data_IF_036140809709
#
_entry.id   IF_036140809709
#
_cell.length_a   1.000
_cell.length_b   1.000
_cell.length_c   1.000
_cell.angle_alpha   90.00
_cell.angle_beta   90.00
_cell.angle_gamma   90.00
#
_symmetry.space_group_name_H-M   'P 1'
#
loop_
_entity.id
_entity.type
_entity.pdbx_description
1 polymer ?
#
# COMPACT_ATOMS: atom_id res chain seq x y z
N UNK A 1 8.36 -16.44 2.25
CA UNK A 1 9.34 -15.90 3.58
C UNK A 1 9.37 -14.34 3.87
N UNK A 2 11.03 -14.24 2.81
CA UNK A 2 11.77 -13.38 2.70
C UNK A 2 10.99 -12.05 1.88
N UNK A 3 10.12 -12.09 0.84
CA UNK A 3 9.54 -11.27 0.44
C UNK A 3 8.18 -10.81 1.36
N UNK A 4 7.69 -11.90 2.37
CA UNK A 4 6.54 -11.22 3.19
C UNK A 4 7.13 -10.49 4.13
N UNK A 5 8.32 -10.93 5.00
CA UNK A 5 9.03 -10.10 6.01
C UNK A 5 9.43 -8.63 5.48
N UNK A 6 9.75 -8.50 3.87
CA UNK A 6 10.08 -7.11 3.50
C UNK A 6 9.11 -6.19 3.04
N UNK A 7 7.94 -6.77 2.94
CA UNK A 7 6.57 -5.54 2.51
C UNK A 7 6.36 -5.15 4.19
N UNK A 8 6.57 -6.47 5.23
CA UNK A 8 6.30 -5.76 6.53
C UNK A 8 6.84 -4.89 7.04
N UNK A 9 8.10 -4.80 6.77
CA UNK A 9 9.18 -3.80 7.03
C UNK A 9 9.01 -2.92 6.33
N UNK A 10 8.41 -2.65 4.97
CA UNK A 10 8.38 -1.29 4.34
C UNK A 10 6.98 -0.43 4.87
N UNK A 11 5.72 -1.84 5.59
CA UNK A 11 4.83 -0.94 6.16
C UNK A 11 4.94 -0.18 7.58
N UNK A 12 6.18 -0.64 8.58
CA UNK A 12 6.59 -0.09 9.26
C UNK A 12 7.54 0.97 9.10
N UNK A 13 8.15 1.16 8.05
CA UNK A 13 8.96 2.40 7.30
C UNK A 13 8.38 3.04 6.94
N UNK A 14 6.73 2.85 7.17
CA UNK A 14 6.14 4.59 6.33
C UNK A 14 5.47 4.03 5.38
N UNK A 15 5.83 3.27 4.54
CA UNK A 15 5.39 2.70 3.64
C UNK A 15 3.53 2.94 3.83
N UNK A 16 3.04 3.70 2.92
CA UNK A 16 1.29 3.51 2.50
C UNK A 16 0.80 2.39 2.19
N UNK A 17 1.55 1.70 1.44
CA UNK A 17 1.30 0.40 0.57
C UNK A 17 2.34 -0.32 0.44
N UNK A 18 3.03 -1.14 0.03
CA UNK A 18 3.72 -2.56 -0.01
C UNK A 18 3.41 -3.69 -0.68
N UNK A 19 3.86 -3.87 -1.99
CA UNK A 19 3.30 -5.29 -2.58
C UNK A 19 4.34 -6.17 -3.11
N UNK A 20 4.20 -7.14 -3.87
CA UNK A 20 4.69 -8.43 -4.62
C UNK A 20 4.09 -8.17 -5.57
N UNK A 21 5.14 -8.75 -7.08
CA UNK A 21 4.23 -9.20 -8.05
C UNK A 21 5.39 -9.99 -8.44
N UNK A 22 4.37 -10.83 -8.91
CA UNK A 22 5.55 -12.14 -9.93
C UNK A 22 6.10 -11.50 -11.88
N UNK A 23 7.12 -11.59 -12.04
CA UNK A 23 8.06 -11.26 -13.12
C UNK A 23 8.93 -12.00 -13.73
N UNK A 24 8.53 -12.80 -14.61
CA UNK A 24 9.67 -13.20 -15.45
C UNK A 24 11.29 -12.35 -15.77
N UNK A 25 12.10 -12.61 -15.59
CA UNK A 25 13.41 -12.00 -16.15
C UNK A 25 14.66 -12.43 -17.14
N UNK A 26 15.03 -12.48 -17.50
CA UNK A 26 16.41 -12.65 -18.10
C UNK A 26 16.94 -14.21 -17.87
N UNK A 27 17.00 -14.84 -18.84
CA UNK A 27 17.87 -16.06 -18.63
C UNK A 27 16.99 -17.32 -17.91
N UNK A 28 15.92 -17.13 -18.32
CA UNK A 28 15.03 -18.04 -17.52
C UNK A 28 14.39 -17.96 -16.17
N UNK A 29 14.32 -16.89 -15.36
CA UNK A 29 14.25 -17.10 -14.12
C UNK A 29 12.90 -16.59 -13.99
N UNK A 30 12.31 -17.20 -13.79
CA UNK A 30 10.94 -17.05 -13.28
C UNK A 30 10.33 -16.68 -11.99
N UNK A 31 10.87 -17.29 -10.72
CA UNK A 31 10.86 -17.11 -9.96
C UNK A 31 11.22 -15.78 -9.47
N UNK A 32 11.32 -14.74 -9.79
CA UNK A 32 11.56 -13.26 -9.54
C UNK A 32 10.09 -12.12 -9.16
N UNK A 33 10.53 -11.68 -8.19
CA UNK A 33 9.56 -10.69 -7.29
C UNK A 33 9.96 -9.31 -7.76
N UNK A 34 9.03 -8.65 -8.16
CA UNK A 34 8.80 -7.29 -8.18
C UNK A 34 8.49 -6.89 -6.45
N UNK A 35 9.51 -6.36 -6.12
CA UNK A 35 8.89 -5.31 -4.65
C UNK A 35 8.53 -3.91 -4.84
N UNK A 36 7.22 -3.55 -4.66
CA UNK A 36 6.79 -2.22 -4.77
C UNK A 36 6.70 -1.94 -3.32
N UNK A 37 6.38 -0.35 -3.14
CA UNK A 37 6.10 0.75 -2.22
C UNK A 37 5.32 1.91 -2.66
N UNK A 38 4.42 2.23 -2.44
CA UNK A 38 4.23 3.81 -2.00
C UNK A 38 4.33 4.62 -0.49
N UNK A 39 4.77 5.83 -0.71
CA UNK A 39 5.05 6.29 0.20
C UNK A 39 4.64 8.15 0.77
N UNK A 40 4.67 8.55 1.20
CA UNK A 40 4.33 10.26 1.50
C UNK A 40 5.88 10.36 0.76
N UNK A 41 6.34 11.90 0.17
CA UNK A 41 7.51 12.19 -0.06
C UNK A 41 8.11 11.91 1.13
N UNK A 42 8.07 12.65 2.53
CA UNK A 42 8.70 13.02 3.47
C UNK A 42 9.41 11.09 4.16
N UNK A 43 8.63 10.53 3.51
CA UNK A 43 9.27 8.90 4.29
C UNK A 43 10.51 8.23 3.13
N UNK A 44 10.21 8.53 1.79
CA UNK A 44 11.43 8.22 1.02
C UNK A 44 12.41 8.09 1.48
N UNK A 45 12.93 8.66 2.24
CA UNK A 45 14.54 8.61 2.77
C UNK A 45 14.70 6.85 3.51
N UNK A 46 13.72 6.72 4.42
CA UNK A 46 13.70 5.75 5.50
C UNK A 46 12.92 4.18 4.82
N UNK A 47 12.05 4.67 3.69
CA UNK A 47 11.36 3.41 2.91
C UNK A 47 12.41 3.28 1.76
N UNK A 48 13.52 3.88 1.56
CA UNK A 48 14.94 3.07 0.74
C UNK A 48 15.45 2.75 1.14
N UNK A 49 15.86 2.97 2.30
CA UNK A 49 16.86 2.43 3.61
C UNK A 49 15.96 0.87 3.62
N UNK A 50 15.13 0.66 3.77
CA UNK A 50 14.60 -0.35 4.23
C UNK A 50 14.66 -1.43 2.82
N UNK A 51 14.50 -1.07 1.14
CA UNK A 51 14.56 -1.69 0.77
C UNK A 51 16.04 -2.09 0.30
N UNK A 52 16.95 -1.45 0.85
CA UNK A 52 18.73 -1.32 0.74
C UNK A 52 18.89 -2.63 1.59
N UNK A 53 18.59 -2.53 2.96
CA UNK A 53 18.64 -3.42 4.44
C UNK A 53 18.23 -4.76 4.50
N UNK A 54 17.12 -4.84 3.43
CA UNK A 54 15.86 -6.19 3.52
C UNK A 54 16.25 -6.96 2.42
N UNK A 55 16.62 -6.12 1.32
CA UNK A 55 16.81 -7.15 0.08
C UNK A 55 18.40 -6.65 -0.50
N UNK A 56 18.40 -7.49 -1.58
CA UNK A 56 19.79 -7.73 -2.15
C UNK A 56 19.83 -6.60 -3.28
N UNK A 57 18.95 -6.29 -3.48
CA UNK A 57 19.01 -4.93 -4.36
C UNK A 57 20.16 -4.08 -4.61
N UNK A 58 20.56 -3.29 -5.78
CA UNK A 58 21.78 -2.10 -5.61
C UNK A 58 20.74 -1.22 -6.46
N UNK A 59 19.70 -0.90 -6.49
CA UNK A 59 18.81 0.16 -6.91
C UNK A 59 17.50 0.05 -6.76
N UNK A 60 16.98 0.89 -6.82
CA UNK A 60 15.58 1.28 -6.30
C UNK A 60 14.75 2.15 -7.56
N UNK A 61 13.71 2.07 -8.03
CA UNK A 61 13.32 2.83 -9.32
C UNK A 61 11.82 3.98 -8.64
N UNK A 62 12.09 5.39 -8.61
CA UNK A 62 11.14 5.91 -7.68
C UNK A 62 10.46 6.66 -9.18
N UNK A 63 8.88 6.87 -8.85
CA UNK A 63 8.21 7.85 -9.93
C UNK A 63 7.46 8.42 -8.53
N UNK A 64 6.99 10.09 -8.71
CA UNK A 64 6.24 10.47 -8.56
C UNK A 64 4.82 10.32 -8.93
N UNK A 65 3.56 10.28 -7.98
CA UNK A 65 2.44 10.45 -8.62
C UNK A 65 1.90 11.39 -8.07
N UNK A 66 0.44 11.93 -8.36
CA UNK A 66 -0.67 12.39 -7.92
C UNK A 66 -1.73 11.87 -8.05
N UNK A 67 -2.54 11.99 -6.40
CA UNK A 67 -3.07 10.79 -6.45
C UNK A 67 -4.80 11.86 -5.89
N UNK A 68 -5.47 11.50 -6.39
CA UNK A 68 -6.89 12.32 -6.97
C UNK A 68 -7.74 11.39 -5.30
N UNK A 69 -8.30 11.59 -4.07
CA UNK A 69 -9.01 10.70 -3.48
C UNK A 69 -10.55 11.35 -2.97
N UNK A 70 -11.08 10.49 -3.11
CA UNK A 70 -12.39 11.19 -2.07
C UNK A 70 -12.64 11.41 -0.97
N UNK A 71 -13.20 12.91 -0.38
CA UNK A 71 -13.97 12.43 0.89
C UNK A 71 -14.18 11.55 0.97
N UNK A 72 -14.00 11.31 2.35
CA UNK A 72 -14.51 10.19 2.81
C UNK A 72 -14.97 9.91 4.34
N UNK A 73 -16.11 9.87 5.15
CA UNK A 73 -16.29 9.25 6.35
C UNK A 73 -17.04 8.01 6.72
N UNK A 74 -16.69 8.21 7.87
CA UNK A 74 -16.87 6.63 8.56
C UNK A 74 -18.15 6.79 9.91
N UNK A 75 -18.86 5.74 9.64
CA UNK A 75 -19.96 6.13 10.05
C UNK A 75 -20.43 4.79 10.75
N UNK A 76 -20.82 4.89 12.23
CA UNK A 76 -21.83 3.65 13.16
C UNK A 76 -23.05 3.52 12.48
N UNK A 77 -22.88 2.36 12.08
CA UNK A 77 -24.51 1.96 11.45
C UNK A 77 -24.94 0.72 12.70
N UNK A 78 -26.24 0.83 13.55
CA UNK A 78 -26.72 0.11 14.02
C UNK A 78 -27.54 -1.00 13.60
N UNK A 79 -27.03 -2.54 13.67
CA UNK A 79 -27.32 -3.79 13.22
C UNK A 79 -28.28 -4.58 14.38
N UNK A 80 -28.71 -5.31 13.90
CA UNK A 80 -29.19 -6.69 14.81
C UNK A 80 -28.17 -7.05 15.56
N UNK A 81 -27.22 -7.19 14.98
CA UNK A 81 -25.88 -7.48 15.77
C UNK A 81 -25.22 -6.93 16.33
N UNK A 82 -25.19 -5.64 16.15
CA UNK A 82 -24.37 -4.71 16.82
C UNK A 82 -23.58 -3.51 15.70
N UNK A 83 -22.97 -2.71 16.76
CA UNK A 83 -22.76 -1.27 15.94
C UNK A 83 -21.69 -2.02 14.85
N UNK A 84 -21.60 -1.60 13.78
CA UNK A 84 -20.55 -1.50 12.64
C UNK A 84 -20.17 -0.28 12.15
N UNK A 85 -19.04 -0.05 11.54
CA UNK A 85 -18.38 1.08 10.91
C UNK A 85 -18.38 1.33 9.75
N UNK A 86 -19.08 1.85 9.08
CA UNK A 86 -19.25 2.06 7.42
C UNK A 86 -18.39 2.93 6.93
N UNK A 87 -17.44 2.81 5.78
CA UNK A 87 -16.81 3.81 4.94
C UNK A 87 -17.58 4.55 4.22
N UNK A 88 -17.92 5.71 4.14
CA UNK A 88 -18.59 6.36 3.22
C UNK A 88 -18.07 7.40 1.90
N UNK A 89 -17.97 7.31 1.49
CA UNK A 89 -17.20 7.75 0.09
C UNK A 89 -18.21 8.80 -0.42
N UNK A 90 -17.54 10.18 -0.83
CA UNK A 90 -18.45 11.31 -1.42
C UNK A 90 -17.94 11.84 -2.41
N UNK A 91 -18.82 12.35 -3.45
CA UNK A 91 -18.43 13.13 -4.60
C UNK A 91 -19.69 14.28 -4.22
N UNK A 92 -19.11 15.38 -4.28
CA UNK A 92 -19.84 16.91 -4.52
C UNK A 92 -20.71 17.18 -3.08
N UNK A 93 -20.21 16.06 -2.00
CA UNK A 93 -21.06 15.61 -0.90
C UNK A 93 -22.38 14.83 -0.62
N UNK A 94 -22.35 14.06 -1.95
CA UNK A 94 -23.57 12.52 -1.84
C UNK A 94 -22.53 11.38 -1.89
N UNK A 95 -22.79 11.01 -0.82
CA UNK A 95 -22.50 9.22 -0.71
C UNK A 95 -22.18 8.96 -2.73
N UNK A 96 -20.99 7.98 -2.67
CA UNK A 96 -20.96 7.20 -3.95
C UNK A 96 -20.63 5.74 -3.88
N UNK A 97 -19.86 5.63 -2.69
CA UNK A 97 -19.68 4.32 -1.84
C UNK A 97 -20.05 4.33 -0.17
N UNK A 98 -20.57 3.11 -0.20
CA UNK A 98 -20.94 2.60 0.84
C UNK A 98 -20.47 1.28 1.35
N UNK A 99 -19.39 0.96 2.05
CA UNK A 99 -18.91 -0.40 2.42
C UNK A 99 -18.59 -0.50 3.75
N UNK A 100 -19.20 -1.41 4.88
CA UNK A 100 -18.20 -2.00 5.77
C UNK A 100 -17.07 -2.16 6.14
N UNK A 101 -16.38 -2.01 7.12
CA UNK A 101 -15.26 -1.78 7.15
C UNK A 101 -14.64 -3.38 7.55
#
# INVERSE_FOLDING_TARGET
>A
EVAAHCVAALLRAGALDAWTAPRAMKKGRGAALALGAMCLPADRARVLRTFFTETTTLGVRCAATDRYALPRKFVAVQTEYGPITVKVGLIGGQPCNVKPE
#
